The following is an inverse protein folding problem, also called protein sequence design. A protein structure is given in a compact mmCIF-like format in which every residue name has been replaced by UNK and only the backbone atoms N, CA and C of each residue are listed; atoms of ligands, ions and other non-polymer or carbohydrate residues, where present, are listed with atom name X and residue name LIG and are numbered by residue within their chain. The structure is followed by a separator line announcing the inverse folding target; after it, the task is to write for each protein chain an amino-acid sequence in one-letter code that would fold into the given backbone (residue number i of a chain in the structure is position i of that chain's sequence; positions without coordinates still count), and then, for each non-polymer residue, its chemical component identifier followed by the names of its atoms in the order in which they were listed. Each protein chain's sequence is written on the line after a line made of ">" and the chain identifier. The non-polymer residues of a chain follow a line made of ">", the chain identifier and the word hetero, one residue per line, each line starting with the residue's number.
data_IF_101212422216
#
_entry.id   IF_101212422216
#
_cell.length_a   1.000
_cell.length_b   1.000
_cell.length_c   1.000
_cell.angle_alpha   90.00
_cell.angle_beta   90.00
_cell.angle_gamma   90.00
#
_symmetry.space_group_name_H-M   'P 1'
#
loop_
_entity.id
_entity.type
_entity.pdbx_description
1 polymer ?
#
# COMPACT_ATOMS: atom_id res chain seq x y z
N UNK A 1 17.51 -7.01 -3.44
CA UNK A 1 16.91 -6.26 -3.81
C UNK A 1 17.12 -4.37 -2.99
N UNK A 2 17.55 -3.84 -4.08
CA UNK A 2 17.50 -2.50 -3.95
C UNK A 2 16.30 -1.86 -3.07
N UNK A 3 16.03 -0.40 -2.53
CA UNK A 3 15.40 0.03 -2.14
C UNK A 3 14.24 0.55 -2.99
N UNK A 4 14.46 1.05 -4.48
CA UNK A 4 13.10 1.33 -5.43
C UNK A 4 12.56 -0.06 -5.68
N UNK A 5 13.42 -0.99 -5.93
CA UNK A 5 13.04 -2.34 -6.14
C UNK A 5 12.00 -2.90 -5.18
N UNK A 6 11.89 -2.98 -3.65
CA UNK A 6 11.62 -2.92 -2.74
C UNK A 6 10.23 -2.08 -2.65
N UNK A 7 10.18 -0.72 -2.85
CA UNK A 7 8.60 -0.17 -3.27
C UNK A 7 7.90 -0.41 -4.29
N UNK A 8 8.65 -0.70 -5.09
CA UNK A 8 7.62 -1.48 -6.19
C UNK A 8 7.49 -2.39 -5.99
N UNK A 9 7.79 -3.50 -5.64
CA UNK A 9 7.15 -4.61 -4.81
C UNK A 9 5.83 -4.33 -4.37
N UNK A 10 6.02 -3.22 -2.86
CA UNK A 10 4.99 -3.58 -2.53
C UNK A 10 3.93 -2.25 -2.65
N UNK A 11 3.93 -1.71 -3.76
CA UNK A 11 3.31 -1.21 -4.83
C UNK A 11 1.79 -2.40 -5.13
N UNK A 12 2.83 -2.89 -5.86
CA UNK A 12 1.90 -4.08 -6.91
C UNK A 12 1.07 -4.87 -5.69
N UNK A 13 1.70 -5.55 -4.30
CA UNK A 13 1.28 -5.93 -3.33
C UNK A 13 -0.04 -5.27 -2.63
N UNK A 14 -0.07 -4.12 -2.80
CA UNK A 14 -0.79 -3.66 -2.41
C UNK A 14 -2.22 -2.84 -3.04
N UNK A 15 -2.11 -3.25 -4.70
CA UNK A 15 -2.77 -2.88 -5.94
C UNK A 15 -3.97 -4.03 -5.77
N UNK A 16 -2.74 -5.42 -5.25
CA UNK A 16 -3.60 -6.75 -5.62
C UNK A 16 -4.23 -6.89 -4.38
N UNK A 17 -4.21 -6.56 -3.47
CA UNK A 17 -4.91 -6.46 -1.70
C UNK A 17 -6.13 -5.28 -1.87
N UNK A 18 -6.11 -4.58 -2.37
CA UNK A 18 -6.89 -3.76 -2.88
C UNK A 18 -8.11 -3.83 -3.71
N UNK A 19 -7.72 -4.91 -5.38
CA UNK A 19 -8.46 -5.79 -5.61
C UNK A 19 -9.22 -6.77 -5.41
N UNK A 20 -8.72 -7.80 -4.06
CA UNK A 20 -8.85 -8.79 -3.68
C UNK A 20 -9.91 -8.18 -2.41
N UNK A 21 -9.88 -7.28 -1.70
CA UNK A 21 -11.01 -6.44 -0.81
C UNK A 21 -12.33 -6.02 -2.03
N UNK A 22 -12.25 -5.75 -2.78
CA UNK A 22 -13.32 -5.56 -3.47
C UNK A 22 -14.25 -6.56 -3.71
N UNK A 23 -13.63 -7.96 -3.92
CA UNK A 23 -14.05 -9.46 -4.21
C UNK A 23 -14.23 -9.72 -2.91
N UNK A 24 -13.55 -9.46 -2.30
CA UNK A 24 -13.91 -10.13 -0.27
C UNK A 24 -13.54 -8.98 0.67
N UNK A 25 -14.84 -8.98 1.21
CA UNK A 25 -14.21 -7.67 2.22
C UNK A 25 -13.75 -8.08 3.64
N UNK A 26 -12.61 -7.61 3.70
CA UNK A 26 -11.97 -8.20 5.53
C UNK A 26 -11.49 -6.73 5.76
N UNK A 27 -12.18 -6.83 7.13
CA UNK A 27 -11.89 -5.05 7.92
C UNK A 27 -10.29 -4.98 8.32
N UNK A 28 -9.53 -6.15 8.14
CA UNK A 28 -8.22 -6.33 8.33
C UNK A 28 -7.03 -6.20 7.39
N UNK A 29 -7.75 -6.51 6.42
CA UNK A 29 -7.04 -6.07 5.14
C UNK A 29 -7.68 -4.43 4.73
N UNK A 30 -8.36 -4.10 5.15
CA UNK A 30 -9.00 -2.57 4.85
C UNK A 30 -8.04 -1.68 5.60
N UNK A 31 -8.04 -2.13 7.00
CA UNK A 31 -7.25 -1.25 7.93
C UNK A 31 -5.79 -0.85 7.51
N UNK A 32 -5.23 -2.31 7.09
CA UNK A 32 -3.69 -2.34 6.55
C UNK A 32 -3.57 -1.11 5.30
N UNK A 33 -4.59 -1.23 4.09
CA UNK A 33 -4.93 -0.67 2.94
C UNK A 33 -4.71 1.28 3.48
N UNK A 34 -5.50 0.91 4.51
CA UNK A 34 -5.50 2.83 4.87
C UNK A 34 -4.01 2.71 5.65
N UNK A 35 -3.47 2.20 6.25
CA UNK A 35 -2.18 2.50 6.82
C UNK A 35 -1.17 2.25 5.48
N UNK A 36 -1.06 1.99 4.76
CA UNK A 36 -0.19 1.83 3.62
C UNK A 36 -0.25 3.12 2.50
N UNK A 37 -1.27 3.64 2.14
CA UNK A 37 -2.07 4.60 1.88
C UNK A 37 -1.46 6.20 2.72
N UNK A 38 -1.74 5.90 3.90
CA UNK A 38 -1.23 7.27 4.84
C UNK A 38 0.23 7.46 4.66
N UNK A 39 1.24 6.05 5.32
CA UNK A 39 2.53 6.15 4.91
C UNK A 39 3.04 6.86 3.91
N UNK A 40 2.47 6.28 2.50
CA UNK A 40 2.37 7.17 0.72
C UNK A 40 2.24 8.41 0.61
N UNK A 41 1.28 8.82 1.40
CA UNK A 41 0.86 10.10 1.25
C UNK A 41 1.95 11.25 2.57
N UNK A 42 1.81 10.58 3.57
CA UNK A 42 3.01 11.66 4.51
C UNK A 42 4.49 11.52 4.04
N UNK A 43 4.99 10.11 3.23
CA UNK A 43 6.48 10.05 2.92
C UNK A 43 6.40 11.21 1.89
N UNK A 44 5.43 11.34 1.03
CA UNK A 44 5.47 12.35 -0.22
C UNK A 44 5.65 13.62 0.19
N UNK A 45 5.25 13.82 1.33
CA UNK A 45 5.76 15.79 2.14
C UNK A 45 7.36 15.83 2.71
N UNK A 46 7.74 14.93 2.82
CA UNK A 46 9.20 15.17 3.09
C UNK A 46 10.20 14.77 1.97
N UNK A 47 9.65 14.99 0.67
CA UNK A 47 10.03 14.97 -0.41
C UNK A 47 10.59 16.32 -1.40
N UNK A 48 10.15 17.67 -0.26
CA UNK A 48 9.89 18.93 -0.61
C UNK A 48 11.31 19.56 -0.67
#
# INVERSE_FOLDING_TARGET
>A
MNETELKHVIALLLEDAKRLQQLEPNAGTEARIWLALYAIESGRDDEG
#
